data_IF_688595408744
#
_entry.id   IF_688595408744
#
_cell.length_a   1.000
_cell.length_b   1.000
_cell.length_c   1.000
_cell.angle_alpha   90.00
_cell.angle_beta   90.00
_cell.angle_gamma   90.00
#
_symmetry.space_group_name_H-M   'P 1'
#
loop_
_entity.id
_entity.type
_entity.pdbx_description
1 polymer ?
#
# COMPACT_ATOMS: atom_id res chain seq x y z
N UNK A 1 26.83 30.66 -0.98
CA UNK A 1 25.74 29.75 -0.27
C UNK A 1 25.64 28.92 -1.60
N UNK A 2 26.00 28.94 -2.84
CA UNK A 2 26.31 27.53 -3.73
C UNK A 2 27.74 26.76 -3.50
N UNK A 3 28.85 27.23 -3.08
CA UNK A 3 30.23 26.77 -2.48
C UNK A 3 29.59 26.08 -1.34
N UNK A 4 28.59 26.44 -0.69
CA UNK A 4 28.60 25.64 0.75
C UNK A 4 27.59 24.15 0.47
N UNK A 5 26.71 24.61 -0.27
CA UNK A 5 26.00 23.40 -0.75
C UNK A 5 27.32 22.25 -1.16
N UNK A 6 28.03 22.75 -2.16
CA UNK A 6 28.98 21.76 -3.37
C UNK A 6 30.13 21.22 -2.11
N UNK A 7 30.73 22.27 -0.50
CA UNK A 7 31.42 21.67 -0.05
C UNK A 7 30.12 20.79 0.74
N UNK A 8 29.57 20.93 1.43
CA UNK A 8 28.27 20.34 2.01
C UNK A 8 28.48 18.49 1.20
N UNK A 9 27.62 18.51 0.30
CA UNK A 9 27.44 17.25 -0.64
C UNK A 9 28.75 16.88 -0.68
N UNK A 10 29.73 16.97 -1.01
CA UNK A 10 31.19 16.41 -1.64
C UNK A 10 31.98 15.52 -0.83
N UNK A 11 31.98 16.40 0.77
CA UNK A 11 32.46 16.02 2.04
C UNK A 11 31.33 14.81 3.02
N UNK A 12 30.36 15.04 2.87
CA UNK A 12 29.50 14.32 3.64
C UNK A 12 28.84 13.31 2.80
N UNK A 13 28.95 13.17 2.01
CA UNK A 13 28.49 11.65 1.15
C UNK A 13 29.60 11.27 0.41
N UNK A 14 30.05 9.59 0.03
CA UNK A 14 30.53 9.10 -0.79
C UNK A 14 29.83 8.71 -1.66
N UNK A 15 30.78 8.37 -3.02
CA UNK A 15 30.57 8.08 -4.10
C UNK A 15 28.54 7.01 -3.75
N UNK A 16 28.01 7.32 -4.54
CA UNK A 16 26.68 6.15 -4.66
C UNK A 16 27.71 5.03 -5.33
N UNK A 17 27.20 3.90 -4.84
CA UNK A 17 27.44 2.46 -5.33
C UNK A 17 27.20 2.25 -6.80
N UNK A 18 25.77 2.54 -7.15
CA UNK A 18 24.99 2.29 -8.37
C UNK A 18 24.18 3.51 -8.39
N UNK A 19 23.96 3.56 -10.03
CA UNK A 19 23.40 5.14 -10.95
C UNK A 19 23.68 6.36 -10.08
N UNK A 20 22.76 7.28 -10.43
CA UNK A 20 22.92 8.81 -10.31
C UNK A 20 21.53 9.33 -10.28
N UNK A 21 21.84 10.67 -9.78
CA UNK A 21 21.05 11.79 -9.49
C UNK A 21 21.73 13.34 -9.87
N UNK A 22 21.01 13.58 -10.97
CA UNK A 22 21.49 15.31 -11.56
C UNK A 22 20.45 16.32 -11.25
N UNK A 23 20.84 17.05 -9.85
CA UNK A 23 20.57 17.82 -9.16
C UNK A 23 21.02 19.51 -10.14
N UNK A 24 19.58 19.54 -10.73
CA UNK A 24 19.17 21.20 -11.26
C UNK A 24 19.15 22.20 -10.54
N UNK A 25 20.15 23.31 -10.27
CA UNK A 25 19.55 24.25 -9.08
C UNK A 25 18.74 25.65 -10.18
N UNK A 26 18.39 26.59 -9.36
CA UNK A 26 17.52 27.82 -10.11
C UNK A 26 18.26 28.07 -10.64
N UNK A 27 19.23 28.22 -10.48
CA UNK A 27 20.65 29.28 -11.22
C UNK A 27 21.00 28.43 -12.66
N UNK A 28 20.49 27.33 -13.00
CA UNK A 28 20.78 26.34 -14.22
C UNK A 28 22.15 25.86 -14.07
N UNK A 29 22.74 26.41 -13.00
CA UNK A 29 23.71 25.32 -12.59
C UNK A 29 23.22 23.30 -12.46
N UNK A 30 23.71 22.57 -12.56
CA UNK A 30 23.74 21.33 -12.64
C UNK A 30 24.63 20.25 -11.61
N UNK A 31 24.76 19.74 -11.05
CA UNK A 31 25.51 18.56 -10.37
C UNK A 31 25.17 16.95 -10.40
N UNK A 32 25.91 16.23 -10.51
CA UNK A 32 25.62 14.37 -10.56
C UNK A 32 25.77 14.26 -9.46
N UNK A 33 25.42 13.67 -8.70
CA UNK A 33 26.13 12.45 -7.74
C UNK A 33 25.30 11.49 -7.92
N UNK A 34 26.82 10.53 -7.96
CA UNK A 34 26.83 8.67 -8.79
C UNK A 34 27.72 8.97 -10.01
N UNK A 35 27.15 7.58 -10.77
CA UNK A 35 27.52 7.39 -11.90
C UNK A 35 26.45 7.10 -13.20
N UNK A 36 26.36 8.02 -13.91
CA UNK A 36 24.61 7.71 -14.77
C UNK A 36 24.77 6.30 -15.37
N UNK A 37 26.24 5.97 -16.11
CA UNK A 37 26.20 4.51 -16.57
C UNK A 37 26.02 3.07 -15.61
N UNK A 38 25.75 3.04 -14.36
CA UNK A 38 25.74 2.32 -13.82
C UNK A 38 24.65 1.81 -13.15
N UNK A 39 23.56 2.43 -13.44
CA UNK A 39 22.43 2.37 -13.12
C UNK A 39 21.17 3.39 -13.34
N UNK A 40 20.30 3.66 -12.44
CA UNK A 40 18.86 4.46 -12.75
C UNK A 40 19.85 5.91 -12.66
N UNK A 41 19.07 6.94 -13.26
CA UNK A 41 19.52 7.93 -13.30
C UNK A 41 18.17 8.88 -13.64
N UNK A 42 17.88 9.64 -12.47
CA UNK A 42 17.20 10.76 -12.61
C UNK A 42 17.51 12.48 -12.47
N UNK A 43 16.89 13.16 -12.86
CA UNK A 43 17.13 14.74 -12.82
C UNK A 43 15.92 15.42 -11.97
N UNK A 44 16.30 15.76 -10.48
CA UNK A 44 15.78 16.22 -10.00
C UNK A 44 16.46 17.91 -10.22
N UNK A 45 15.17 18.72 -10.66
CA UNK A 45 15.51 20.18 -10.61
C UNK A 45 14.55 21.01 -9.53
N UNK A 46 14.97 21.90 -8.63
CA UNK A 46 14.80 22.93 -7.99
C UNK A 46 14.30 24.28 -8.78
N UNK A 47 13.31 24.46 -8.25
CA UNK A 47 12.81 25.56 -8.72
C UNK A 47 12.71 26.90 -7.98
N UNK A 48 13.56 26.66 -6.82
CA UNK A 48 13.88 27.75 -5.56
C UNK A 48 14.44 26.97 -4.41
N UNK A 49 15.25 27.96 -3.79
CA UNK A 49 16.48 28.24 -2.70
C UNK A 49 15.57 27.49 -1.38
N UNK A 50 14.04 27.52 -1.18
CA UNK A 50 13.95 27.43 -0.11
C UNK A 50 13.82 26.14 0.33
N UNK A 51 13.78 24.75 -0.82
CA UNK A 51 13.38 23.55 -0.45
C UNK A 51 14.28 23.08 0.03
N UNK A 52 15.76 23.48 0.35
CA UNK A 52 17.09 23.34 0.52
C UNK A 52 16.44 23.24 2.21
N UNK A 53 16.60 24.27 2.73
CA UNK A 53 15.86 24.83 3.89
C UNK A 53 14.90 23.46 4.67
N UNK A 54 13.86 23.48 3.84
CA UNK A 54 13.02 22.81 3.96
C UNK A 54 12.63 21.14 4.07
N UNK A 55 13.66 21.00 3.68
CA UNK A 55 13.76 19.58 3.16
C UNK A 55 14.78 19.02 4.18
N UNK A 56 15.82 19.95 4.25
CA UNK A 56 16.60 19.18 5.36
C UNK A 56 16.04 19.67 6.86
N UNK A 57 14.74 20.24 6.91
CA UNK A 57 14.12 20.61 8.45
C UNK A 57 12.78 18.93 9.12
N UNK A 58 12.70 18.60 7.56
CA UNK A 58 11.28 17.76 7.95
C UNK A 58 11.99 16.16 6.99
N UNK A 59 13.22 16.39 6.72
CA UNK A 59 13.16 14.64 5.87
C UNK A 59 12.69 14.45 4.78
N UNK A 60 11.86 13.16 4.65
CA UNK A 60 10.98 12.48 3.50
C UNK A 60 9.94 13.57 3.36
N UNK A 61 9.23 13.82 4.57
CA UNK A 61 8.01 14.45 4.79
C UNK A 61 8.49 15.80 4.20
N UNK A 62 9.42 16.28 4.12
CA UNK A 62 9.75 17.50 3.77
C UNK A 62 9.68 17.65 1.98
N UNK A 63 10.63 16.93 1.39
CA UNK A 63 11.07 16.24 0.17
C UNK A 63 9.31 15.97 -0.61
N UNK A 64 8.60 15.21 -0.12
CA UNK A 64 7.47 14.83 -0.36
C UNK A 64 6.52 16.43 -0.58
N UNK A 65 6.58 17.35 0.79
CA UNK A 65 5.61 18.49 0.39
C UNK A 65 6.79 19.58 -0.56
N UNK A 66 7.51 19.31 -0.47
CA UNK A 66 8.32 20.39 -1.64
C UNK A 66 7.98 19.74 -3.19
N UNK A 67 7.78 18.51 -3.46
CA UNK A 67 7.32 18.22 -4.83
C UNK A 67 6.12 17.87 -5.19
N UNK A 68 4.75 18.07 -3.77
CA UNK A 68 3.83 18.49 -4.04
C UNK A 68 3.24 19.82 -4.24
N UNK A 69 4.17 20.59 -3.17
CA UNK A 69 4.20 22.53 -3.53
C UNK A 69 4.43 22.71 -5.27
N UNK A 70 5.02 21.82 -6.06
CA UNK A 70 5.95 22.65 -7.03
C UNK A 70 7.30 22.92 -6.92
N UNK A 71 7.86 22.95 -5.67
CA UNK A 71 8.49 23.58 -5.38
C UNK A 71 10.00 22.84 -6.00
N UNK A 72 9.63 21.45 -6.03
CA UNK A 72 10.63 20.37 -7.08
C UNK A 72 10.54 19.90 -8.10
N UNK A 73 11.17 19.42 -9.72
CA UNK A 73 10.66 18.96 -10.56
C UNK A 73 11.67 17.09 -10.53
N UNK A 74 10.49 16.47 -10.76
CA UNK A 74 11.25 14.98 -11.52
C UNK A 74 11.36 14.54 -12.09
N UNK A 75 12.06 13.79 -13.28
CA UNK A 75 11.67 13.64 -14.56
C UNK A 75 11.44 12.25 -14.40
N UNK A 76 11.65 11.10 -13.79
CA UNK A 76 11.13 9.92 -13.14
C UNK A 76 11.78 9.62 -11.57
N UNK A 77 10.58 9.92 -10.60
CA UNK A 77 9.89 9.65 -9.67
C UNK A 77 10.44 8.41 -8.62
N UNK A 78 10.16 7.32 -9.97
CA UNK A 78 10.14 5.96 -9.44
C UNK A 78 11.79 5.40 -10.04
N UNK A 79 12.40 5.98 -10.55
CA UNK A 79 14.42 6.23 -10.75
C UNK A 79 14.70 6.86 -9.26
N UNK A 80 14.22 8.21 -9.06
CA UNK A 80 14.74 8.59 -7.95
C UNK A 80 14.62 8.08 -6.51
N UNK A 81 13.25 7.40 -6.40
CA UNK A 81 13.62 6.64 -4.77
C UNK A 81 14.25 5.52 -4.78
N UNK A 82 14.11 4.76 -6.30
CA UNK A 82 14.91 3.28 -6.28
C UNK A 82 16.36 3.59 -6.14
N UNK A 83 17.24 4.83 -6.69
CA UNK A 83 18.15 4.88 -5.97
C UNK A 83 18.71 5.82 -4.82
N UNK A 84 17.53 5.89 -4.19
CA UNK A 84 17.76 6.32 -2.93
C UNK A 84 17.83 5.01 -1.86
N UNK A 85 16.97 3.81 -2.30
CA UNK A 85 17.02 2.62 -1.58
C UNK A 85 18.46 1.76 -2.07
N UNK A 86 18.76 1.81 -3.10
CA UNK A 86 19.63 1.22 -3.88
C UNK A 86 21.22 1.57 -2.57
N UNK A 87 21.47 2.71 -2.31
CA UNK A 87 22.36 3.39 -1.85
C UNK A 87 22.11 3.78 -0.51
N UNK A 88 20.79 3.39 0.26
CA UNK A 88 20.54 3.32 1.74
C UNK A 88 21.86 3.67 3.02
N UNK A 89 22.61 2.54 3.12
CA UNK A 89 24.03 2.98 3.47
C UNK A 89 24.43 3.89 3.74
N UNK A 90 25.22 4.31 2.21
CA UNK A 90 25.68 5.43 2.46
C UNK A 90 24.83 6.94 2.97
N UNK A 91 23.74 7.02 2.63
CA UNK A 91 22.42 8.02 3.16
C UNK A 91 22.30 7.74 4.80
N UNK A 92 22.52 6.56 5.17
CA UNK A 92 22.44 6.43 6.83
C UNK A 92 23.68 6.94 7.51
N UNK A 93 24.68 6.40 6.46
CA UNK A 93 25.52 6.75 7.77
C UNK A 93 26.20 8.53 7.20
N UNK A 94 26.16 9.23 6.57
CA UNK A 94 26.07 10.19 6.37
C UNK A 94 25.11 11.45 7.25
N UNK A 95 23.60 10.47 7.97
CA UNK A 95 22.69 11.25 8.22
C UNK A 95 22.67 10.68 9.65
N UNK A 96 23.34 10.65 10.58
CA UNK A 96 23.49 10.52 11.72
C UNK A 96 23.04 11.68 13.06
N UNK A 97 22.52 12.97 12.21
CA UNK A 97 21.68 14.33 12.89
C UNK A 97 20.96 14.77 11.73
N UNK A 98 20.57 14.50 10.63
CA UNK A 98 20.25 15.16 9.29
C UNK A 98 18.73 14.98 8.94
N UNK A 99 18.21 13.91 9.59
CA UNK A 99 16.91 13.14 9.47
C UNK A 99 15.56 13.09 11.07
N UNK A 100 15.71 14.61 11.36
CA UNK A 100 15.06 14.94 12.73
C UNK A 100 13.59 14.66 11.82
N UNK A 101 13.30 13.35 12.78
CA UNK A 101 11.37 13.93 12.39
C UNK A 101 10.60 15.02 13.51
N UNK A 102 9.71 15.06 13.02
CA UNK A 102 9.27 16.65 13.12
C UNK A 102 7.86 16.00 14.65
N UNK A 103 7.92 16.53 15.88
CA UNK A 103 7.12 16.55 16.40
C UNK A 103 5.81 16.16 16.47
N UNK A 104 5.54 17.14 15.62
CA UNK A 104 4.37 17.08 15.32
C UNK A 104 3.33 16.13 14.32
N UNK A 105 4.58 15.47 14.00
CA UNK A 105 4.24 14.31 12.80
C UNK A 105 3.74 12.65 13.53
N UNK A 106 4.41 12.75 14.63
CA UNK A 106 4.16 11.78 15.86
C UNK A 106 2.40 11.98 16.60
N UNK A 107 2.92 13.29 16.46
CA UNK A 107 1.49 13.50 17.42
C UNK A 107 0.02 13.54 16.53
N UNK A 108 0.05 13.71 15.20
CA UNK A 108 -1.14 13.78 14.29
C UNK A 108 -1.18 12.01 13.94
N UNK A 109 -0.27 11.17 14.01
CA UNK A 109 -0.22 9.66 14.02
C UNK A 109 -0.74 8.94 15.24
N UNK A 110 -0.80 9.60 16.23
CA UNK A 110 -0.86 9.32 17.36
C UNK A 110 -2.82 9.52 17.35
N UNK A 111 -2.61 10.33 17.30
CA UNK A 111 -4.19 10.82 17.14
C UNK A 111 -5.21 10.05 16.14
N UNK A 112 -4.52 9.48 15.46
CA UNK A 112 -5.04 8.18 14.61
C UNK A 112 -5.15 6.69 14.72
N UNK A 113 -5.88 6.25 16.06
CA UNK A 113 -5.56 5.22 16.85
C UNK A 113 -6.53 4.30 15.91
N UNK A 114 -6.64 3.25 15.77
CA UNK A 114 -7.66 2.40 14.99
C UNK A 114 -8.44 1.74 15.84
N UNK A 115 -9.12 2.53 17.24
CA UNK A 115 -9.79 1.94 17.45
C UNK A 115 -11.10 1.94 16.65
N UNK A 116 -12.33 1.63 17.57
CA UNK A 116 -13.88 1.10 16.39
C UNK A 116 -14.31 2.22 15.43
N UNK A 117 -14.24 3.96 16.57
CA UNK A 117 -14.79 5.08 15.61
C UNK A 117 -13.58 5.34 14.76
N UNK A 118 -12.36 5.23 15.77
CA UNK A 118 -11.33 5.82 14.39
C UNK A 118 -10.95 5.20 13.31
N UNK A 119 -10.87 3.45 12.90
CA UNK A 119 -11.18 2.69 12.01
C UNK A 119 -12.04 3.10 11.01
N UNK A 120 -13.36 3.47 11.08
CA UNK A 120 -14.32 4.09 10.60
C UNK A 120 -14.04 5.50 9.62
N UNK A 121 -13.59 6.23 10.68
CA UNK A 121 -12.70 7.31 10.49
C UNK A 121 -11.85 7.58 9.48
N UNK A 122 -11.16 6.77 9.40
CA UNK A 122 -9.87 6.90 8.68
C UNK A 122 -10.09 5.83 7.37
N UNK A 123 -11.15 4.81 7.52
CA UNK A 123 -11.68 4.46 6.13
C UNK A 123 -12.73 5.21 5.40
N UNK A 124 -13.57 6.30 6.19
CA UNK A 124 -14.43 7.05 5.36
C UNK A 124 -13.50 8.18 5.03
N UNK A 125 -12.68 9.00 5.15
CA UNK A 125 -11.74 9.82 4.40
C UNK A 125 -10.55 9.39 3.67
N UNK A 126 -10.03 8.34 3.47
CA UNK A 126 -9.51 7.54 2.52
C UNK A 126 -10.31 7.23 1.09
N UNK A 127 -11.67 6.80 1.62
CA UNK A 127 -12.37 6.51 0.31
C UNK A 127 -13.70 7.13 0.17
N UNK A 128 -13.60 8.58 0.85
CA UNK A 128 -14.20 9.46 0.63
C UNK A 128 -13.64 10.57 -0.66
N UNK A 129 -12.63 10.25 -1.36
CA UNK A 129 -12.46 9.76 -2.69
C UNK A 129 -13.37 9.84 -3.90
N UNK A 130 -14.39 8.71 -3.19
CA UNK A 130 -15.28 8.00 -4.12
C UNK A 130 -15.39 7.59 -5.14
N UNK A 131 -16.31 6.88 -5.46
CA UNK A 131 -16.13 6.31 -6.90
C UNK A 131 -15.81 6.66 -8.00
N UNK A 132 -16.26 8.06 -8.85
CA UNK A 132 -15.54 8.08 -9.43
C UNK A 132 -14.75 8.63 -10.04
N UNK A 133 -13.97 9.20 -8.99
CA UNK A 133 -12.05 9.31 -9.07
C UNK A 133 -11.45 7.93 -8.84
N UNK A 134 -11.78 6.69 -8.15
CA UNK A 134 -10.92 5.37 -8.63
C UNK A 134 -11.81 4.74 -9.91
N UNK A 135 -13.16 4.96 -10.16
CA UNK A 135 -13.29 4.16 -11.58
C UNK A 135 -12.71 4.62 -12.57
N UNK A 136 -11.60 5.80 -12.27
CA UNK A 136 -11.17 6.56 -13.94
C UNK A 136 -9.71 5.63 -14.25
N UNK A 137 -8.75 5.05 -13.25
CA UNK A 137 -7.79 4.55 -13.03
C UNK A 137 -7.59 3.26 -12.58
N UNK A 138 -8.18 2.29 -11.68
CA UNK A 138 -8.78 1.23 -11.37
C UNK A 138 -8.95 0.07 -13.07
N UNK A 139 -8.77 -1.35 -12.81
CA UNK A 139 -9.95 -1.51 -13.76
C UNK A 139 -10.93 -1.86 -13.08
N UNK A 140 -11.97 -2.17 -14.34
CA UNK A 140 -13.29 -2.52 -14.22
C UNK A 140 -13.82 -3.19 -12.78
N UNK A 141 -13.29 -3.84 -12.10
CA UNK A 141 -13.43 -4.41 -10.91
C UNK A 141 -13.16 -3.69 -9.94
N UNK A 142 -12.54 -2.74 -9.84
CA UNK A 142 -12.80 -1.69 -8.77
C UNK A 142 -12.07 -2.05 -7.96
N UNK A 143 -10.44 -2.80 -8.01
CA UNK A 143 -9.98 -3.49 -7.15
C UNK A 143 -8.73 -2.63 -6.81
N UNK A 144 -8.48 -1.60 -5.34
CA UNK A 144 -7.58 -1.19 -4.92
C UNK A 144 -6.85 -2.10 -4.40
N UNK A 145 -6.06 -3.39 -4.12
CA UNK A 145 -5.06 -4.13 -4.49
C UNK A 145 -4.16 -4.87 -4.67
N UNK A 146 -3.18 -4.99 -4.57
CA UNK A 146 -2.15 -5.84 -5.67
C UNK A 146 -2.67 -6.58 -6.72
N UNK A 147 -2.25 -6.95 -8.02
CA UNK A 147 -2.87 -7.91 -8.90
C UNK A 147 -1.71 -9.17 -8.74
N UNK A 148 -2.10 -10.60 -9.18
CA UNK A 148 -1.13 -11.22 -9.43
C UNK A 148 -0.72 -11.36 -10.68
N UNK A 149 0.59 -11.41 -11.23
CA UNK A 149 1.08 -11.26 -12.52
C UNK A 149 1.31 -13.01 -12.82
N UNK A 150 1.15 -14.10 -13.14
CA UNK A 150 1.93 -15.15 -14.08
C UNK A 150 2.16 -14.90 -14.98
N UNK A 151 2.13 -14.22 -15.88
CA UNK A 151 3.05 -13.76 -16.97
C UNK A 151 3.42 -12.53 -17.29
N UNK A 152 4.38 -12.22 -18.70
CA UNK A 152 4.66 -10.66 -18.86
C UNK A 152 3.67 -10.06 -19.35
N UNK A 153 2.98 -10.44 -20.30
CA UNK A 153 1.58 -10.05 -21.22
C UNK A 153 0.51 -9.73 -20.65
N UNK A 154 0.10 -10.45 -19.56
CA UNK A 154 -1.46 -10.05 -18.53
C UNK A 154 -1.90 -8.51 -18.47
N UNK A 155 -2.86 -8.47 -18.85
CA UNK A 155 -3.94 -6.87 -18.49
C UNK A 155 -3.95 -6.85 -16.90
N UNK A 156 -3.99 -5.58 -16.79
CA UNK A 156 -4.04 -5.89 -14.86
C UNK A 156 -5.43 -6.28 -14.88
N UNK A 157 -6.33 -5.96 -15.62
CA UNK A 157 -7.57 -7.10 -15.74
C UNK A 157 -7.29 -8.61 -15.47
N UNK A 158 -6.53 -9.05 -15.99
CA UNK A 158 -6.83 -10.96 -16.23
C UNK A 158 -5.45 -11.05 -14.95
N UNK A 159 -4.79 -10.01 -14.53
CA UNK A 159 -3.86 -10.53 -13.32
C UNK A 159 -4.56 -10.33 -11.87
N UNK A 160 -6.02 -9.67 -11.82
CA UNK A 160 -6.55 -8.93 -10.71
C UNK A 160 -7.85 -10.44 -10.38
N UNK A 161 -7.93 -10.91 -11.72
CA UNK A 161 -8.92 -12.21 -11.72
C UNK A 161 -7.96 -12.93 -11.52
N UNK A 162 -6.54 -13.35 -11.89
CA UNK A 162 -6.03 -14.66 -11.26
C UNK A 162 -5.49 -14.26 -9.60
N UNK A 163 -5.31 -13.02 -9.31
CA UNK A 163 -5.21 -12.91 -7.78
C UNK A 163 -6.48 -13.28 -7.05
N UNK A 164 -7.42 -13.03 -7.53
CA UNK A 164 -8.48 -13.53 -6.79
C UNK A 164 -9.34 -14.91 -6.85
N UNK A 165 -8.69 -15.68 -7.90
CA UNK A 165 -8.85 -16.95 -8.10
C UNK A 165 -7.77 -17.66 -7.04
N UNK A 166 -6.43 -16.82 -6.99
CA UNK A 166 -5.20 -17.50 -6.27
C UNK A 166 -5.65 -17.65 -4.76
N UNK A 167 -6.51 -16.15 -3.88
CA UNK A 167 -7.10 -16.21 -3.30
C UNK A 167 -8.23 -17.60 -2.49
N UNK A 168 -9.12 -17.54 -3.47
CA UNK A 168 -9.97 -18.78 -3.26
C UNK A 168 -9.29 -19.98 -2.85
N UNK A 169 -8.25 -20.50 -4.10
CA UNK A 169 -7.75 -21.66 -4.46
C UNK A 169 -6.96 -22.15 -3.11
N UNK A 170 -6.24 -20.78 -2.51
CA UNK A 170 -5.06 -21.00 -1.45
C UNK A 170 -5.90 -21.04 0.22
N UNK A 171 -7.29 -20.75 0.23
CA UNK A 171 -8.37 -20.51 1.27
C UNK A 171 -8.64 -22.38 0.85
N UNK A 172 -8.99 -22.75 -0.23
CA UNK A 172 -9.47 -24.07 -0.28
C UNK A 172 -10.86 -23.88 -0.85
N UNK A 173 -11.61 -22.98 -0.98
CA UNK A 173 -12.96 -22.91 -1.42
C UNK A 173 -13.40 -24.06 -2.36
N UNK A 174 -14.71 -24.36 -2.12
CA UNK A 174 -15.70 -25.11 -2.63
C UNK A 174 -16.92 -24.92 -3.04
N UNK A 175 -17.72 -25.94 -3.71
CA UNK A 175 -18.73 -25.18 -3.76
C UNK A 175 -20.19 -25.48 -2.77
N UNK A 176 -20.35 -24.51 -2.48
CA UNK A 176 -21.94 -24.85 -1.41
C UNK A 176 -21.02 -24.44 -0.23
N UNK A 177 -19.81 -24.48 0.24
CA UNK A 177 -19.15 -23.67 1.48
C UNK A 177 -19.41 -22.91 1.64
N UNK A 178 -19.01 -21.97 3.39
CA UNK A 178 -19.19 -20.65 3.39
C UNK A 178 -17.97 -19.74 3.62
N UNK A 179 -17.94 -18.89 3.46
CA UNK A 179 -16.43 -17.79 3.05
C UNK A 179 -16.97 -16.74 3.87
N UNK A 180 -16.25 -16.11 4.68
CA UNK A 180 -16.01 -14.66 5.41
C UNK A 180 -15.03 -13.97 4.51
N UNK A 181 -15.42 -13.02 4.05
CA UNK A 181 -14.57 -11.42 3.29
C UNK A 181 -14.50 -10.69 4.46
N UNK A 182 -12.95 -10.62 5.31
CA UNK A 182 -13.17 -9.65 5.92
C UNK A 182 -12.27 -8.74 4.91
N UNK A 183 -13.07 -6.94 5.03
CA UNK A 183 -13.14 -5.94 4.24
C UNK A 183 -12.97 -6.04 2.42
N UNK A 184 -14.29 -5.89 1.67
CA UNK A 184 -14.99 -6.83 0.90
C UNK A 184 -14.98 -5.90 -0.02
N UNK A 185 -14.18 -4.25 0.13
CA UNK A 185 -14.44 -3.75 -0.75
C UNK A 185 -15.62 -3.39 -2.12
N UNK A 186 -15.06 -3.33 -3.15
CA UNK A 186 -16.33 -3.04 -4.02
C UNK A 186 -16.47 -4.20 -4.20
N UNK A 187 -16.47 -5.74 -3.88
CA UNK A 187 -17.09 -6.83 -3.74
C UNK A 187 -16.45 -7.64 -5.24
N UNK A 188 -15.33 -7.09 -5.19
CA UNK A 188 -14.48 -8.37 -6.70
C UNK A 188 -14.19 -9.53 -6.01
N UNK A 189 -13.77 -9.89 -4.93
CA UNK A 189 -13.44 -11.51 -4.19
C UNK A 189 -14.96 -11.58 -4.36
N UNK A 190 -15.66 -11.00 -3.60
CA UNK A 190 -17.43 -11.94 -3.70
C UNK A 190 -17.99 -11.89 -4.99
N UNK A 191 -18.20 -11.48 -5.81
CA UNK A 191 -18.32 -11.74 -6.82
C UNK A 191 -16.81 -13.29 -7.64
N UNK A 192 -16.05 -13.09 -7.38
CA UNK A 192 -15.24 -14.64 -7.69
C UNK A 192 -16.13 -15.94 -7.08
N UNK A 193 -16.11 -15.53 -6.03
CA UNK A 193 -16.20 -16.72 -4.84
C UNK A 193 -18.15 -17.12 -5.16
N UNK A 194 -18.70 -16.23 -5.71
CA UNK A 194 -19.99 -16.44 -5.89
C UNK A 194 -20.07 -16.71 -7.40
N UNK A 195 -19.61 -16.35 -8.28
CA UNK A 195 -19.51 -17.14 -9.40
C UNK A 195 -18.98 -17.94 -9.98
N UNK A 196 -18.16 -18.19 -9.62
CA UNK A 196 -16.62 -19.27 -10.02
C UNK A 196 -16.58 -20.04 -9.47
N UNK A 197 -17.14 -20.32 -7.61
CA UNK A 197 -17.46 -21.28 -7.10
C UNK A 197 -18.22 -21.60 -6.60
N UNK A 198 -19.10 -21.56 -6.78
CA UNK A 198 -20.68 -21.64 -6.20
C UNK A 198 -20.58 -21.67 -5.00
N UNK A 199 -20.28 -20.82 -4.15
CA UNK A 199 -19.92 -20.40 -2.53
C UNK A 199 -20.34 -19.39 -1.89
N UNK A 200 -21.23 -19.70 -0.51
CA UNK A 200 -21.68 -18.78 0.15
C UNK A 200 -20.59 -18.13 1.04
N UNK A 201 -20.32 -16.46 0.09
CA UNK A 201 -20.31 -15.23 0.64
C UNK A 201 -20.86 -14.61 1.90
N UNK A 202 -20.14 -14.46 3.12
CA UNK A 202 -20.74 -13.43 3.81
C UNK A 202 -19.55 -12.14 3.76
N UNK A 203 -19.58 -10.82 3.29
CA UNK A 203 -18.85 -10.03 2.93
C UNK A 203 -18.60 -8.54 4.15
N UNK A 204 -17.95 -8.24 4.60
CA UNK A 204 -18.02 -7.16 5.44
C UNK A 204 -16.78 -5.77 4.83
N UNK A 205 -17.52 -4.82 5.41
CA UNK A 205 -16.91 -3.22 5.61
C UNK A 205 -17.55 -2.40 6.18
N UNK A 206 -16.25 -1.21 6.47
CA UNK A 206 -16.81 -0.33 7.43
C UNK A 206 -16.76 1.09 6.08
N UNK A 207 -16.93 0.86 4.67
CA UNK A 207 -17.00 1.45 3.71
C UNK A 207 -18.64 1.46 3.39
N UNK A 208 -19.36 2.02 3.63
CA UNK A 208 -20.62 2.15 3.05
C UNK A 208 -20.87 2.90 1.35
N UNK A 209 -20.00 3.20 1.03
CA UNK A 209 -20.19 3.23 -0.77
C UNK A 209 -19.27 1.79 -1.12
N UNK A 210 -18.39 1.82 -0.84
CA UNK A 210 -18.04 0.44 -1.05
C UNK A 210 -19.08 -0.90 -1.01
N UNK A 211 -20.15 -0.71 0.45
CA UNK A 211 -20.94 -1.43 0.35
C UNK A 211 -22.17 -1.53 -0.88
N UNK A 212 -22.74 0.27 -0.99
CA UNK A 212 -23.31 -0.26 -2.01
C UNK A 212 -22.99 0.08 -3.14
N UNK A 213 -22.15 0.03 -3.12
CA UNK A 213 -21.28 -0.03 -5.26
C UNK A 213 -21.22 -1.86 -4.96
N UNK A 214 -20.79 -2.88 -4.35
CA UNK A 214 -20.50 -3.71 -4.35
C UNK A 214 -22.23 -4.91 -4.08
N UNK A 215 -23.13 -4.20 -3.46
CA UNK A 215 -24.13 -5.25 -3.30
C UNK A 215 -25.16 -4.93 -4.69
N UNK A 216 -24.89 -3.39 -5.33
CA UNK A 216 -25.52 -3.88 -6.72
C UNK A 216 -25.08 -4.17 -7.59
N UNK A 217 -23.40 -4.21 -7.89
CA UNK A 217 -22.74 -5.61 -8.46
C UNK A 217 -23.25 -6.46 -8.46
N UNK A 218 -23.49 -7.14 -7.37
CA UNK A 218 -23.84 -8.50 -7.40
C UNK A 218 -25.18 -8.73 -7.72
N UNK A 219 -26.15 -7.94 -7.18
CA UNK A 219 -27.39 -7.76 -7.77
C UNK A 219 -27.81 -7.98 -8.97
N UNK A 220 -27.03 -7.13 -9.88
CA UNK A 220 -26.81 -6.97 -11.55
C UNK A 220 -26.38 -8.04 -11.98
N UNK A 221 -25.31 -9.18 -11.77
CA UNK A 221 -25.54 -10.22 -11.88
C UNK A 221 -26.21 -11.34 -11.05
N UNK A 222 -26.89 -11.06 -10.16
CA UNK A 222 -27.98 -12.53 -9.52
C UNK A 222 -27.18 -13.12 -8.78
N UNK A 223 -26.29 -12.76 -7.99
CA UNK A 223 -25.50 -13.59 -7.35
C UNK A 223 -25.89 -13.16 -5.75
N UNK A 224 -26.77 -12.40 -5.83
CA UNK A 224 -27.12 -11.38 -4.13
C UNK A 224 -27.32 -12.44 -3.36
N UNK A 225 -27.96 -13.74 -4.45
CA UNK A 225 -28.74 -14.99 -3.07
C UNK A 225 -26.95 -15.89 -2.98
N UNK A 226 -26.05 -15.62 -3.62
CA UNK A 226 -24.83 -16.53 -3.12
C UNK A 226 -23.68 -15.61 -2.30
N UNK A 227 -24.00 -14.32 -2.59
CA UNK A 227 -23.02 -13.73 -1.72
C UNK A 227 -23.87 -12.03 -1.01
N UNK A 228 -23.56 -12.43 0.57
CA UNK A 228 -24.37 -10.99 1.45
C UNK A 228 -23.39 -10.40 1.93
N UNK A 229 -23.38 -9.02 1.78
CA UNK A 229 -22.22 -7.90 2.17
C UNK A 229 -23.15 -6.99 3.20
N UNK A 230 -22.33 -6.56 4.23
CA UNK A 230 -22.65 -5.74 5.72
C UNK A 230 -21.71 -4.70 6.02
N UNK A 231 -22.48 -4.07 6.21
CA UNK A 231 -21.72 -3.08 6.75
C UNK A 231 -21.60 -3.19 8.41
N UNK A 232 -20.31 -3.67 8.80
CA UNK A 232 -19.79 -4.75 9.60
C UNK A 232 -18.52 -4.38 10.03
N UNK A 233 -18.17 -4.16 11.80
CA UNK A 233 -16.90 -4.74 11.87
C UNK A 233 -16.58 -5.59 12.14
N UNK A 234 -15.51 -6.58 11.78
CA UNK A 234 -14.91 -7.48 11.77
C UNK A 234 -14.54 -8.00 13.48
N UNK A 235 -14.76 -7.07 14.35
CA UNK A 235 -14.55 -7.49 15.69
C UNK A 235 -15.61 -8.11 16.16
N UNK A 236 -17.19 -7.49 16.00
CA UNK A 236 -18.07 -7.38 16.27
C UNK A 236 -19.12 -8.74 15.25
N UNK A 237 -18.48 -9.37 14.15
CA UNK A 237 -18.68 -10.45 13.42
C UNK A 237 -18.94 -11.85 14.49
N UNK A 238 -19.93 -12.75 13.68
CA UNK A 238 -20.16 -13.99 14.73
C UNK A 238 -20.23 -14.93 13.80
N UNK A 239 -20.54 -16.19 14.27
CA UNK A 239 -20.24 -17.69 13.37
C UNK A 239 -19.09 -17.66 13.13
N UNK A 240 -19.09 -19.15 12.54
CA UNK A 240 -18.01 -19.63 11.77
C UNK A 240 -18.29 -20.09 10.44
N UNK A 241 -17.03 -19.94 9.75
CA UNK A 241 -16.82 -20.13 8.60
C UNK A 241 -15.95 -20.93 8.03
N UNK A 242 -16.15 -22.05 6.63
CA UNK A 242 -15.39 -22.73 6.34
C UNK A 242 -14.25 -21.90 5.85
N UNK A 243 -13.90 -21.28 5.25
CA UNK A 243 -12.99 -20.18 5.02
C UNK A 243 -12.84 -18.60 5.28
N UNK A 244 -12.12 -18.13 4.93
CA UNK A 244 -11.74 -16.48 5.22
C UNK A 244 -10.89 -15.72 4.34
N UNK A 245 -11.39 -15.09 3.19
CA UNK A 245 -10.89 -14.22 2.78
C UNK A 245 -10.35 -12.70 3.28
N UNK A 246 -9.34 -12.16 3.23
CA UNK A 246 -8.89 -11.32 3.82
C UNK A 246 -7.61 -10.30 3.02
N UNK A 247 -8.04 -9.44 1.91
CA UNK A 247 -7.24 -8.52 1.16
C UNK A 247 -7.10 -7.28 1.43
N UNK A 248 -5.51 -7.03 2.14
CA UNK A 248 -4.74 -6.02 2.53
C UNK A 248 -5.38 -5.19 3.51
N UNK A 249 -6.27 -6.18 4.33
CA UNK A 249 -6.74 -5.37 5.30
C UNK A 249 -5.85 -4.75 6.59
N UNK A 250 -5.09 -5.76 6.68
CA UNK A 250 -4.58 -6.02 7.83
C UNK A 250 -3.69 -4.99 8.42
N UNK A 251 -3.09 -4.20 7.42
CA UNK A 251 -2.52 -3.08 7.40
C UNK A 251 -2.72 -1.79 7.43
N UNK A 252 -4.70 -2.14 8.18
CA UNK A 252 -5.34 -1.06 8.25
C UNK A 252 -5.70 -0.98 9.92
N UNK A 253 -5.35 -2.16 10.41
CA UNK A 253 -5.65 -2.80 11.95
C UNK A 253 -4.83 -1.72 12.64
N UNK A 254 -3.51 -1.61 12.42
CA UNK A 254 -2.64 -1.46 13.06
C UNK A 254 -1.73 -1.81 14.21
N UNK A 255 -0.49 -2.27 14.94
CA UNK A 255 0.19 -2.87 15.57
C UNK A 255 -0.62 -3.82 17.18
N UNK A 256 -1.00 -2.59 17.59
CA UNK A 256 -2.00 -2.31 19.32
C UNK A 256 -2.73 -3.59 18.91
N UNK A 257 -3.49 -3.81 17.70
CA UNK A 257 -4.70 -4.42 17.54
C UNK A 257 -4.27 -5.96 16.42
N UNK A 258 -3.03 -6.29 16.34
CA UNK A 258 -2.81 -7.64 15.20
C UNK A 258 -3.23 -8.84 16.58
N UNK A 259 -3.02 -8.72 17.75
CA UNK A 259 -3.37 -9.57 18.63
C UNK A 259 -5.58 -9.90 18.50
N UNK A 260 -6.07 -8.80 18.47
CA UNK A 260 -7.19 -9.15 18.52
C UNK A 260 -7.88 -9.68 16.64
N UNK A 261 -6.97 -9.11 15.67
CA UNK A 261 -7.23 -9.46 14.17
C UNK A 261 -6.90 -10.92 14.33
N UNK A 262 -6.23 -11.69 14.40
CA UNK A 262 -5.78 -13.15 14.46
C UNK A 262 -6.84 -14.03 15.29
N UNK A 263 -7.06 -13.27 16.52
CA UNK A 263 -8.37 -14.06 17.19
C UNK A 263 -9.62 -14.05 16.56
N UNK A 264 -9.84 -12.86 15.97
CA UNK A 264 -10.87 -12.63 15.32
C UNK A 264 -10.87 -13.80 13.87
N UNK A 265 -9.94 -14.03 13.14
CA UNK A 265 -9.91 -14.84 12.12
C UNK A 265 -10.27 -16.65 12.60
N UNK A 266 -9.34 -16.59 13.74
CA UNK A 266 -9.17 -17.79 14.74
C UNK A 266 -10.60 -18.51 15.07
N UNK A 267 -11.21 -17.24 15.62
CA UNK A 267 -12.70 -17.88 16.41
C UNK A 267 -13.83 -17.82 15.65
N UNK A 268 -13.61 -17.43 13.76
CA UNK A 268 -14.36 -17.44 12.80
C UNK A 268 -14.32 -18.61 11.58
N UNK A 269 -13.37 -19.27 11.94
CA UNK A 269 -12.83 -20.30 11.01
C UNK A 269 -13.73 -21.68 12.05
N UNK A 270 -14.19 -22.65 11.28
CA UNK A 270 -14.66 -23.92 11.63
C UNK A 270 -13.29 -24.80 11.87
N UNK A 271 -13.65 -25.39 13.02
CA UNK A 271 -12.02 -26.57 13.53
C UNK A 271 -11.86 -26.93 11.84
N UNK A 272 -10.71 -27.41 11.61
CA UNK A 272 -10.14 -27.57 10.26
C UNK A 272 -10.14 -26.18 9.50
N UNK A 273 -10.76 -25.53 8.94
CA UNK A 273 -11.21 -24.31 8.39
C UNK A 273 -9.52 -23.50 8.02
N UNK A 274 -9.96 -22.80 6.88
CA UNK A 274 -8.64 -22.09 6.44
C UNK A 274 -9.19 -20.52 6.15
N UNK A 275 -7.57 -19.87 6.46
CA UNK A 275 -7.56 -18.39 5.87
C UNK A 275 -6.74 -17.62 5.12
N UNK A 276 -7.10 -17.15 3.94
CA UNK A 276 -5.91 -16.67 3.04
C UNK A 276 -6.29 -15.17 2.94
N UNK A 277 -4.81 -14.94 3.16
CA UNK A 277 -4.68 -13.24 4.24
C UNK A 277 -3.93 -12.58 3.20
N UNK A 278 -3.99 -11.96 1.80
CA UNK A 278 -3.17 -11.02 1.29
C UNK A 278 -2.75 -10.00 1.95
N UNK A 279 -1.40 -9.53 2.00
CA UNK A 279 -0.71 -8.54 3.37
C UNK A 279 0.51 -8.19 2.60
N UNK A 280 0.54 -6.73 2.98
CA UNK A 280 1.99 -5.93 2.50
C UNK A 280 2.76 -6.35 3.51
N UNK A 281 4.19 -6.79 3.35
CA UNK A 281 4.97 -6.88 4.49
C UNK A 281 6.04 -6.01 4.43
N UNK A 282 6.62 -5.51 5.76
CA UNK A 282 7.69 -4.91 5.08
C UNK A 282 8.85 -5.74 5.92
N UNK A 283 10.24 -5.61 5.51
CA UNK A 283 11.19 -6.40 5.65
C UNK A 283 11.84 -5.95 7.34
N UNK A 284 12.32 -6.88 7.71
CA UNK A 284 12.46 -7.08 9.06
C UNK A 284 13.91 -6.10 9.63
N UNK A 285 14.61 -5.64 8.50
CA UNK A 285 15.72 -4.68 9.30
C UNK A 285 15.05 -3.21 9.21
N UNK A 286 13.90 -2.92 8.10
CA UNK A 286 13.27 -1.45 8.14
C UNK A 286 12.22 -1.46 8.94
N UNK A 287 11.80 -2.73 9.87
CA UNK A 287 10.69 -2.15 10.72
C UNK A 287 11.08 -1.68 11.74
N UNK A 288 11.66 -1.34 12.59
CA UNK A 288 11.88 -0.45 13.49
C UNK A 288 12.53 0.96 13.35
N UNK A 289 12.63 0.70 12.53
CA UNK A 289 12.77 2.55 11.89
C UNK A 289 11.61 2.58 11.45
N UNK A 290 10.76 1.97 11.04
CA UNK A 290 9.30 2.48 10.31
C UNK A 290 8.15 2.39 11.92
N UNK A 291 8.24 1.18 12.38
CA UNK A 291 7.44 1.27 13.59
C UNK A 291 7.72 2.80 14.78
N UNK A 292 9.14 3.36 14.57
CA UNK A 292 8.97 4.54 15.62
C UNK A 292 8.82 5.71 14.69
N UNK A 293 8.10 6.03 13.94
CA UNK A 293 7.47 7.17 13.14
C UNK A 293 7.03 7.43 12.34
N UNK A 294 6.07 8.38 11.90
CA UNK A 294 5.15 7.95 10.62
C UNK A 294 6.12 8.52 9.35
N UNK A 295 5.78 7.73 8.22
CA UNK A 295 6.62 8.44 6.96
C UNK A 295 5.53 9.03 6.10
N UNK A 296 6.24 9.41 5.14
CA UNK A 296 4.60 10.19 4.36
C UNK A 296 3.31 9.62 3.77
N UNK A 297 3.80 7.76 3.75
CA UNK A 297 2.19 7.32 3.70
C UNK A 297 1.69 7.91 5.08
N UNK A 298 1.95 7.44 6.03
CA UNK A 298 1.16 7.27 7.54
C UNK A 298 0.36 8.52 7.47
N UNK A 299 1.08 9.78 6.65
CA UNK A 299 0.95 11.47 7.00
C UNK A 299 0.01 11.56 6.34
N UNK A 300 -0.03 11.17 4.82
CA UNK A 300 -0.80 11.77 4.02
C UNK A 300 -1.65 10.26 3.14
N UNK A 301 -1.58 9.46 2.59
CA UNK A 301 -2.48 8.41 2.12
C UNK A 301 -3.60 7.78 3.16
N UNK A 302 -2.64 6.81 3.94
CA UNK A 302 -3.02 5.88 5.19
C UNK A 302 -2.97 6.14 6.46
N UNK A 303 -3.49 6.96 7.06
CA UNK A 303 -2.93 7.43 8.63
C UNK A 303 -3.70 6.16 9.05
N UNK A 304 -2.76 5.73 10.51
CA UNK A 304 -3.02 5.15 11.38
C UNK A 304 -2.48 3.50 10.45
N UNK A 305 -2.19 3.58 9.24
CA UNK A 305 -1.79 2.28 8.57
C UNK A 305 -0.21 1.70 9.53
N UNK A 306 -0.19 0.03 9.50
CA UNK A 306 1.30 -0.38 9.96
C UNK A 306 1.32 -1.38 9.40
N UNK A 307 2.56 -1.75 8.29
CA UNK A 307 2.81 -2.66 8.02
C UNK A 307 3.18 -3.87 9.22
N UNK A 308 3.74 -5.06 8.88
CA UNK A 308 4.25 -5.82 9.75
C UNK A 308 5.03 -6.47 9.13
N UNK A 309 6.06 -7.41 9.76
CA UNK A 309 7.22 -8.03 9.04
C UNK A 309 6.25 -9.44 8.92
N UNK A 310 7.07 -10.39 8.16
CA UNK A 310 6.65 -11.70 7.59
C UNK A 310 6.83 -12.70 8.82
N UNK A 311 7.60 -12.27 9.73
CA UNK A 311 8.23 -12.53 11.41
C UNK A 311 6.45 -12.66 12.17
N UNK A 312 5.87 -11.28 12.36
CA UNK A 312 5.08 -11.07 12.73
C UNK A 312 3.86 -11.47 12.56
N UNK A 313 3.84 -11.93 11.40
CA UNK A 313 2.65 -12.73 10.33
C UNK A 313 2.54 -13.87 10.98
N UNK A 314 3.60 -14.89 11.44
CA UNK A 314 3.73 -15.97 12.00
C UNK A 314 3.64 -16.18 13.00
N UNK A 315 4.34 -14.91 14.07
CA UNK A 315 4.08 -15.23 14.96
C UNK A 315 2.64 -15.20 16.30
N UNK A 316 1.89 -13.95 15.15
CA UNK A 316 0.37 -13.30 15.51
C UNK A 316 -0.54 -15.03 15.47
N UNK A 317 -0.23 -15.94 14.41
CA UNK A 317 -1.15 -16.85 14.12
C UNK A 317 -0.96 -17.85 14.84
N UNK A 318 0.31 -18.31 15.55
CA UNK A 318 0.87 -19.01 16.01
C UNK A 318 0.43 -18.72 17.80
N UNK A 319 0.00 -17.52 17.96
CA UNK A 319 -0.56 -17.15 18.91
C UNK A 319 -1.86 -17.24 19.52
N UNK A 320 -2.47 -17.91 18.63
CA UNK A 320 -4.20 -17.70 18.66
C UNK A 320 -4.41 -19.11 18.22
N UNK A 321 -3.23 -20.05 18.19
CA UNK A 321 -3.24 -21.60 17.49
C UNK A 321 -3.46 -21.60 16.25
N UNK A 322 -3.24 -20.77 15.33
CA UNK A 322 -3.59 -20.54 13.75
C UNK A 322 -2.06 -21.18 13.00
N UNK A 323 -2.07 -22.13 12.21
CA UNK A 323 -0.91 -22.34 11.58
C UNK A 323 -0.82 -22.11 10.18
N UNK A 324 0.33 -21.57 10.27
CA UNK A 324 0.97 -20.67 9.01
C UNK A 324 1.23 -22.05 7.88
N UNK A 325 0.60 -22.50 6.80
CA UNK A 325 0.81 -23.70 5.98
C UNK A 325 1.44 -23.26 4.96
N UNK A 326 1.26 -22.16 3.87
CA UNK A 326 1.62 -21.77 3.13
C UNK A 326 1.87 -19.96 2.76
N UNK A 327 2.98 -19.85 1.79
CA UNK A 327 3.43 -18.40 1.74
C UNK A 327 3.71 -18.38 0.38
N UNK A 328 2.74 -17.27 -0.34
CA UNK A 328 3.26 -16.88 -1.74
C UNK A 328 3.56 -15.40 -1.63
N UNK A 329 4.72 -15.14 -1.96
CA UNK A 329 4.96 -13.70 -2.27
C UNK A 329 5.34 -13.12 -3.30
N UNK A 330 4.97 -11.69 -4.07
CA UNK A 330 5.12 -11.69 -5.41
C UNK A 330 5.24 -9.93 -5.32
N UNK A 331 5.84 -9.31 -4.68
CA UNK A 331 5.99 -7.75 -4.38
C UNK A 331 6.42 -7.64 -6.08
N UNK A 332 6.95 -7.86 -6.78
CA UNK A 332 7.47 -7.38 -8.49
C UNK A 332 5.99 -7.16 -8.37
N UNK A 333 4.83 -8.07 -8.50
CA UNK A 333 3.77 -7.88 -9.39
C UNK A 333 2.52 -6.57 -9.00
N UNK A 334 2.96 -5.96 -7.31
CA UNK A 334 2.28 -4.82 -7.01
C UNK A 334 3.48 -3.90 -7.39
N UNK A 335 4.53 -3.83 -7.78
CA UNK A 335 5.34 -3.00 -8.04
C UNK A 335 4.73 -2.52 -9.73
N UNK A 336 4.46 -3.77 -10.24
CA UNK A 336 4.01 -4.00 -11.53
C UNK A 336 2.52 -2.97 -11.83
N UNK A 337 1.62 -3.50 -10.82
CA UNK A 337 -0.12 -2.62 -10.71
C UNK A 337 0.36 -1.74 -9.79
N UNK A 338 1.25 -1.37 -9.16
CA UNK A 338 1.40 0.95 -9.09
C UNK A 338 1.90 1.57 -9.91
N UNK A 339 2.69 0.59 -11.01
CA UNK A 339 3.12 1.51 -12.60
C UNK A 339 1.92 1.85 -13.38
N UNK A 340 1.31 0.39 -13.29
CA UNK A 340 0.09 0.62 -14.39
C UNK A 340 -0.98 1.74 -13.88
N UNK A 341 -1.51 1.83 -12.47
CA UNK A 341 -2.33 2.50 -12.20
C UNK A 341 -1.85 3.90 -12.11
N UNK A 342 -0.52 4.13 -12.09
CA UNK A 342 -0.02 5.73 -11.98
C UNK A 342 -0.01 5.89 -13.86
N UNK A 343 0.64 5.36 -14.55
CA UNK A 343 0.44 5.49 -16.09
C UNK A 343 -1.46 6.01 -16.34
N UNK A 344 -2.33 5.15 -15.89
CA UNK A 344 -3.51 5.17 -16.12
C UNK A 344 -3.87 6.25 -15.74
N UNK A 345 -3.76 6.51 -14.54
CA UNK A 345 -3.99 8.03 -13.50
C UNK A 345 -3.50 8.81 -14.22
N UNK A 346 -2.49 9.21 -15.05
CA UNK A 346 -2.12 10.23 -15.67
C UNK A 346 -2.65 10.42 -16.89
N UNK A 347 -2.83 9.26 -17.72
CA UNK A 347 -3.77 9.26 -18.73
C UNK A 347 -5.05 9.54 -18.72
N UNK A 348 -5.51 9.76 -17.60
CA UNK A 348 -7.33 9.95 -17.28
C UNK A 348 -7.26 11.15 -16.37
N UNK A 349 -6.03 11.93 -16.19
CA UNK A 349 -6.38 13.40 -15.72
C UNK A 349 -6.77 14.44 -16.31
N UNK A 350 -6.84 14.09 -17.44
CA UNK A 350 -8.13 14.88 -18.29
C UNK A 350 -9.55 15.04 -18.01
N UNK A 351 -10.03 13.97 -17.39
CA UNK A 351 -10.92 13.50 -16.77
C UNK A 351 -11.15 13.29 -15.50
N UNK A 352 -9.89 13.55 -15.05
CA UNK A 352 -10.39 13.43 -13.36
C UNK A 352 -10.13 15.11 -12.50
N UNK A 353 -9.17 15.53 -13.60
CA UNK A 353 -9.40 17.49 -12.80
C UNK A 353 -10.66 17.92 -12.73
N UNK A 354 -11.46 18.08 -13.89
CA UNK A 354 -12.97 18.48 -13.59
C UNK A 354 -13.50 18.14 -12.48
N UNK A 355 -13.47 16.86 -11.90
CA UNK A 355 -13.88 15.91 -10.48
C UNK A 355 -13.81 17.02 -9.53
N UNK A 356 -13.00 17.80 -9.17
CA UNK A 356 -12.38 19.42 -7.95
C UNK A 356 -11.24 18.96 -7.68
N UNK A 357 -10.45 17.99 -8.33
CA UNK A 357 -9.31 18.15 -7.95
C UNK A 357 -7.56 18.72 -8.96
N UNK A 358 -6.78 19.48 -8.15
CA UNK A 358 -5.67 19.86 -8.46
C UNK A 358 -4.81 19.24 -8.76
N UNK A 359 -3.43 20.25 -9.14
CA UNK A 359 -2.12 19.90 -9.46
C UNK A 359 -1.67 19.14 -8.31
N UNK A 360 -1.86 19.92 -7.28
CA UNK A 360 -1.06 19.82 -5.90
C UNK A 360 -1.84 17.78 -5.25
N UNK A 361 -2.77 17.95 -6.07
CA UNK A 361 -3.57 16.61 -5.29
C UNK A 361 -2.77 15.20 -6.71
N UNK A 362 -2.77 15.87 -7.65
CA UNK A 362 -2.43 15.04 -8.81
C UNK A 362 -0.82 14.50 -8.67
N UNK A 363 0.06 15.80 -8.40
CA UNK A 363 1.46 15.34 -7.69
C UNK A 363 1.19 14.90 -6.36
N UNK A 364 0.84 14.59 -5.40
CA UNK A 364 0.39 13.57 -4.05
C UNK A 364 0.57 12.28 -4.60
N UNK A 365 -0.71 12.33 -5.64
CA UNK A 365 -0.73 10.97 -5.58
C UNK A 365 -0.01 10.39 -6.81
N UNK A 366 0.76 11.12 -7.59
CA UNK A 366 2.31 10.46 -8.63
C UNK A 366 2.98 9.76 -7.18
N UNK A 367 3.35 11.11 -6.62
CA UNK A 367 4.40 10.80 -5.40
C UNK A 367 4.10 9.08 -4.93
N UNK A 368 2.54 8.90 -4.55
CA UNK A 368 2.07 7.87 -3.73
C UNK A 368 3.04 6.94 -4.08
N UNK A 369 2.17 6.70 -5.77
CA UNK A 369 2.56 5.73 -6.45
C UNK A 369 3.41 5.18 -6.58
N UNK A 370 4.52 6.23 -7.23
CA UNK A 370 5.72 6.06 -7.33
C UNK A 370 6.61 5.90 -6.18
N UNK A 371 6.54 5.98 -5.00
CA UNK A 371 6.78 5.90 -3.80
C UNK A 371 6.76 4.66 -3.73
N UNK A 372 5.94 3.80 -3.33
CA UNK A 372 5.22 2.37 -3.01
C UNK A 372 5.46 1.58 -4.31
N UNK A 373 5.79 1.77 -5.45
CA UNK A 373 6.62 0.87 -6.41
C UNK A 373 8.16 0.63 -6.32
N UNK A 374 8.65 2.07 -5.92
CA UNK A 374 9.94 1.55 -5.66
C UNK A 374 10.18 0.90 -4.45
N UNK A 375 9.78 0.95 -3.52
CA UNK A 375 9.64 0.12 -1.99
C UNK A 375 9.26 -1.34 -2.15
N UNK A 376 8.27 -1.61 -3.23
CA UNK A 376 8.35 -2.93 -3.85
C UNK A 376 9.44 -3.49 -4.76
N UNK A 377 9.74 -2.19 -5.71
CA UNK A 377 10.74 -3.18 -6.49
C UNK A 377 12.03 -3.54 -5.97
N UNK A 378 12.16 -2.49 -4.87
CA UNK A 378 13.27 -3.18 -4.59
C UNK A 378 13.66 -4.06 -2.90
N UNK A 379 12.53 -4.20 -2.93
CA UNK A 379 12.24 -5.80 -1.82
C UNK A 379 12.26 -4.76 -0.58
N UNK A 380 12.69 -3.65 -0.04
CA UNK A 380 12.12 -2.71 0.88
C UNK A 380 10.54 -3.21 1.44
N UNK A 381 9.88 -3.89 1.07
CA UNK A 381 8.29 -3.75 1.25
C UNK A 381 8.72 -4.91 -0.02
N UNK A 382 7.42 -6.17 0.67
CA UNK A 382 6.32 -7.22 -0.19
C UNK A 382 5.30 -7.57 -0.18
N UNK A 383 4.71 -7.98 -0.57
CA UNK A 383 3.34 -8.47 -0.48
C UNK A 383 2.85 -10.04 -0.79
N UNK A 384 1.93 -10.62 -0.13
CA UNK A 384 1.84 -12.15 -0.38
C UNK A 384 0.37 -12.76 0.15
N UNK A 385 0.28 -13.77 -0.05
CA UNK A 385 -0.87 -14.44 0.55
C UNK A 385 -0.45 -15.57 1.56
N UNK A 386 -1.03 -15.38 2.72
CA UNK A 386 -0.72 -16.43 4.22
C UNK A 386 -1.39 -17.22 4.22
N UNK A 387 -1.40 -18.49 4.00
CA UNK A 387 -2.77 -19.64 4.11
C UNK A 387 -2.47 -19.99 5.26
N UNK A 388 -3.48 -19.74 6.85
CA UNK A 388 -3.66 -20.42 7.89
C UNK A 388 -4.31 -21.47 7.67
N UNK A 389 -4.22 -21.95 8.71
CA UNK A 389 -5.47 -23.20 9.17
C UNK A 389 -5.57 -23.58 10.79
N UNK A 390 -6.79 -23.53 11.00
CA UNK A 390 -7.39 -23.98 12.34
C UNK A 390 -7.44 -25.04 12.54
N UNK A 391 -6.54 -25.78 13.87
CA UNK A 391 -6.45 -27.49 13.74
C UNK A 391 -7.96 -27.92 14.24
N UNK A 392 -8.25 -28.50 14.22
CA UNK A 392 -9.39 -29.47 14.04
C UNK A 392 -9.69 -29.89 15.34
#
# INVERSE_FOLDING_TARGET
MSNLVEWAGKRLLREPSQGAVTVILPNGRSHTLGNPTTGLHSVLKLNNFKVIGEAMRRGTVGFAAAYINGDIEVDDLTALFRFFVQNKAMFEEAGKGFFRRAAKDLAYHISRANTREGSKANISEHYDLGNDFYGQWLDPSMTYSSAVFTSGDQSLEEAQRAKYHRIADMAGVKEGESVLEIGCGWGGFAETVARDYNAHLYGITLSREQLSYAQERLRRQGLDNLAQLHFEDYRDTTGQFDHIGSIEMIEAVGEEHWPTYFQAVHDRLKPGGTAAIQAITIDEAEFEGYRSGPDFIQRFIFPGGMLLTKTAMREQGERVGLLLERVETFGLSYAKTLRLWCERFLERWPVIAPLGYDEAFKRKWVYYLCYCEAGFAEGAIDVGIYQYRRPA
#
